data_IF_252564447262
#
_entry.id   IF_252564447262
#
_cell.length_a   1.000
_cell.length_b   1.000
_cell.length_c   1.000
_cell.angle_alpha   90.00
_cell.angle_beta   90.00
_cell.angle_gamma   90.00
#
_symmetry.space_group_name_H-M   'P 1'
#
loop_
_entity.id
_entity.type
_entity.pdbx_description
1 polymer ?
#
# COMPACT_ATOMS: atom_id res chain seq x y z
N UNK A 1 -8.80 -21.26 11.58
CA UNK A 1 -7.75 -20.91 11.67
C UNK A 1 -7.73 -19.50 10.78
N UNK A 2 -7.41 -18.51 10.77
CA UNK A 2 -6.47 -17.40 9.82
C UNK A 2 -5.33 -17.32 9.79
N UNK A 3 -4.64 -17.66 8.51
CA UNK A 3 -3.26 -17.24 8.14
C UNK A 3 -2.88 -16.38 8.30
N UNK A 4 -1.85 -15.67 8.47
CA UNK A 4 -1.04 -14.53 8.42
C UNK A 4 -1.31 -13.55 6.80
N UNK A 5 -1.22 -14.79 5.66
CA UNK A 5 -1.65 -14.04 4.50
C UNK A 5 -3.09 -13.80 4.27
N UNK A 6 -4.13 -13.99 4.72
CA UNK A 6 -5.28 -13.97 5.01
C UNK A 6 -5.48 -12.70 5.86
N UNK A 7 -4.80 -12.70 7.24
CA UNK A 7 -5.09 -11.20 7.77
C UNK A 7 -4.53 -10.10 7.16
N UNK A 8 -3.40 -10.26 6.18
CA UNK A 8 -2.72 -9.25 6.04
C UNK A 8 -3.73 -8.49 4.90
N UNK A 9 -4.22 -9.74 4.42
CA UNK A 9 -5.28 -9.52 2.73
C UNK A 9 -6.43 -8.81 3.41
N UNK A 10 -7.08 -8.84 4.77
CA UNK A 10 -8.12 -7.96 5.26
C UNK A 10 -7.57 -6.61 5.99
N UNK A 11 -6.65 -6.64 6.25
CA UNK A 11 -5.96 -5.08 6.31
C UNK A 11 -5.86 -4.59 5.27
N UNK A 12 -5.42 -4.89 3.94
CA UNK A 12 -5.51 -4.38 2.98
C UNK A 12 -6.56 -4.26 2.48
N UNK A 13 -7.66 -5.11 2.26
CA UNK A 13 -8.99 -4.71 1.78
C UNK A 13 -9.88 -3.62 2.44
N UNK A 14 -9.79 -3.69 3.98
CA UNK A 14 -10.18 -2.16 4.70
C UNK A 14 -9.96 -1.38 4.32
N UNK A 15 -8.36 -0.95 4.09
CA UNK A 15 -7.48 -0.02 3.84
C UNK A 15 -8.11 0.25 2.53
N UNK A 16 -8.58 -0.47 1.36
CA UNK A 16 -9.07 -0.43 0.26
C UNK A 16 -10.52 0.63 0.39
N UNK A 17 -11.32 -0.14 1.25
CA UNK A 17 -12.87 0.32 1.57
C UNK A 17 -13.14 1.73 2.24
N UNK A 18 -11.21 2.35 2.72
CA UNK A 18 -11.72 2.81 3.75
C UNK A 18 -11.55 4.44 2.59
N UNK A 19 -10.38 4.51 1.70
CA UNK A 19 -9.56 5.25 0.58
C UNK A 19 -10.35 5.27 -0.40
N UNK A 20 -11.59 4.22 -0.72
CA UNK A 20 -11.76 3.92 -1.69
C UNK A 20 -12.92 5.84 -2.55
N UNK A 21 -13.77 6.35 -1.30
CA UNK A 21 -14.73 7.37 -1.37
C UNK A 21 -13.52 8.40 -1.70
N UNK A 22 -12.45 8.42 -0.91
CA UNK A 22 -10.91 9.76 -1.92
C UNK A 22 -11.18 9.92 -3.09
N UNK A 23 -11.01 8.28 -3.38
CA UNK A 23 -10.43 8.00 -4.90
C UNK A 23 -11.51 8.19 -6.30
N UNK A 24 -12.55 8.10 -5.70
CA UNK A 24 -13.98 8.35 -6.50
C UNK A 24 -14.24 9.89 -6.41
N UNK A 25 -14.05 10.42 -5.15
CA UNK A 25 -14.09 11.84 -5.72
C UNK A 25 -13.03 12.58 -6.57
N UNK A 26 -12.37 12.10 -6.88
CA UNK A 26 -11.34 12.39 -7.55
C UNK A 26 -10.92 12.28 -8.95
N UNK A 27 -12.12 10.86 -9.37
CA UNK A 27 -12.41 10.29 -10.73
C UNK A 27 -11.58 9.33 -10.70
N UNK A 28 -10.79 8.95 -9.69
CA UNK A 28 -9.34 7.89 -10.46
C UNK A 28 -9.84 6.51 -9.85
N UNK A 29 -9.61 5.61 -10.36
CA UNK A 29 -9.62 4.07 -10.53
C UNK A 29 -8.18 3.63 -9.77
N UNK A 30 -8.05 2.31 -8.94
CA UNK A 30 -6.61 1.99 -8.45
C UNK A 30 -7.15 0.80 -8.02
N UNK A 31 -6.44 -0.39 -8.65
CA UNK A 31 -6.28 -1.56 -7.93
C UNK A 31 -5.37 -1.60 -7.02
N UNK A 32 -5.25 -2.38 -5.95
CA UNK A 32 -4.75 -2.87 -4.73
C UNK A 32 -4.62 -4.62 -4.73
N UNK A 33 -3.12 -4.77 -4.77
CA UNK A 33 -2.51 -5.95 -5.31
C UNK A 33 -1.57 -6.71 -4.24
N UNK A 34 -1.75 -7.33 -3.49
CA UNK A 34 -0.84 -8.04 -2.65
C UNK A 34 0.13 -9.19 -3.19
N UNK A 35 1.85 -9.35 -2.97
CA UNK A 35 2.26 -10.03 -3.17
C UNK A 35 3.08 -10.73 -2.18
N UNK A 36 3.65 -11.35 -2.15
CA UNK A 36 4.49 -11.67 -1.14
C UNK A 36 5.87 -11.18 -1.08
N UNK A 37 6.31 -10.93 -1.90
CA UNK A 37 7.82 -10.06 -1.88
C UNK A 37 7.82 -9.82 -3.04
N UNK A 38 8.87 -8.50 -3.63
CA UNK A 38 9.19 -7.91 -4.80
C UNK A 38 9.98 -8.76 -5.79
N UNK A 39 9.53 -8.71 -6.84
CA UNK A 39 10.38 -9.24 -8.25
C UNK A 39 11.68 -9.36 -7.88
N UNK A 40 12.29 -8.13 -7.34
CA UNK A 40 13.65 -7.38 -7.99
C UNK A 40 13.88 -7.94 -6.20
N UNK A 41 15.52 -7.77 -6.43
CA UNK A 41 16.56 -7.02 -4.93
C UNK A 41 16.03 -5.78 -5.08
N UNK A 42 16.43 -5.32 -3.60
CA UNK A 42 16.56 -3.67 -3.85
C UNK A 42 17.48 -3.05 -4.66
N UNK A 43 17.66 -1.74 -5.03
CA UNK A 43 18.87 -1.10 -6.14
C UNK A 43 19.69 -0.77 -4.78
N UNK A 44 21.06 -0.29 -4.92
CA UNK A 44 22.27 -0.18 -4.32
C UNK A 44 21.70 1.00 -3.72
N UNK A 45 21.12 1.77 -3.45
CA UNK A 45 20.84 3.20 -2.89
C UNK A 45 19.35 3.14 -1.85
N UNK A 46 18.88 2.08 -1.95
CA UNK A 46 17.46 1.12 -1.54
C UNK A 46 18.20 0.86 -0.41
N UNK A 47 17.21 1.38 1.30
CA UNK A 47 17.46 0.37 2.42
C UNK A 47 17.31 -0.69 2.78
N UNK A 48 16.98 -1.38 1.30
CA UNK A 48 15.99 -2.86 2.03
C UNK A 48 15.07 -2.59 0.89
N UNK A 49 14.13 -4.41 1.07
CA UNK A 49 13.08 -4.30 0.06
C UNK A 49 11.96 -3.50 0.16
N UNK A 50 11.58 -3.26 -1.13
CA UNK A 50 10.24 -2.07 -1.16
C UNK A 50 9.53 -2.55 -0.29
N UNK A 51 8.27 -1.80 0.32
CA UNK A 51 7.40 -2.05 1.05
C UNK A 51 6.03 -2.19 0.32
N UNK A 52 6.52 -1.55 -1.04
CA UNK A 52 5.00 -1.62 -2.07
C UNK A 52 5.79 -0.58 -3.18
N UNK A 53 4.92 -0.87 -4.28
CA UNK A 53 5.53 -0.26 -5.56
C UNK A 53 3.38 0.41 -6.17
N UNK A 54 4.18 1.82 -6.73
CA UNK A 54 2.84 2.09 -8.03
C UNK A 54 3.34 1.83 -9.47
N UNK A 55 2.61 1.54 -9.72
CA UNK A 55 2.51 1.00 -11.58
C UNK A 55 1.47 2.13 -11.95
N UNK A 56 2.11 2.36 -13.11
CA UNK A 56 1.17 3.71 -13.74
C UNK A 56 -0.07 2.78 -14.70
N UNK A 57 -1.25 3.55 -14.89
CA UNK A 57 -1.79 2.97 -15.79
C UNK A 57 -1.43 2.54 -17.50
N UNK A 58 -1.48 1.44 -17.82
CA UNK A 58 -1.14 1.08 -19.29
C UNK A 58 -2.06 0.54 -20.30
N UNK A 59 -2.17 1.17 -21.28
CA UNK A 59 -3.40 1.07 -22.28
C UNK A 59 -5.25 1.35 -21.53
N UNK A 60 -6.19 -0.01 -21.60
CA UNK A 60 -7.06 0.59 -20.58
C UNK A 60 -6.74 -0.30 -18.79
N UNK A 61 -5.60 -0.52 -18.99
CA UNK A 61 -5.74 -1.03 -17.57
C UNK A 61 -5.65 -0.14 -16.51
N UNK A 62 -6.27 -0.25 -15.31
CA UNK A 62 -5.93 1.18 -14.39
C UNK A 62 -4.46 0.92 -13.85
N UNK A 63 -4.15 1.69 -13.37
CA UNK A 63 -2.94 2.09 -12.02
C UNK A 63 -2.98 1.03 -10.87
N UNK A 64 -2.19 0.45 -10.31
CA UNK A 64 -2.16 0.02 -9.49
C UNK A 64 -0.93 -0.07 -8.63
N UNK A 65 -1.52 -0.19 -6.90
CA UNK A 65 -0.50 -0.05 -6.37
C UNK A 65 -0.31 -2.02 -5.57
N UNK A 66 0.95 -2.33 -5.27
CA UNK A 66 1.11 -3.81 -4.94
C UNK A 66 2.05 -3.38 -3.84
N UNK A 67 1.46 -3.91 -3.16
CA UNK A 67 1.97 -4.16 -1.41
C UNK A 67 2.47 -5.15 -1.03
N UNK A 68 3.64 -5.10 -0.82
CA UNK A 68 5.12 -6.84 -0.17
C UNK A 68 4.48 -6.86 1.13
N UNK A 69 3.55 -8.29 1.52
CA UNK A 69 3.37 -8.56 2.67
C UNK A 69 4.25 -8.80 3.42
N UNK A 70 5.48 -9.34 3.01
CA UNK A 70 6.81 -9.83 3.97
C UNK A 70 7.71 -8.25 4.44
N UNK A 71 7.86 -7.40 3.02
CA UNK A 71 8.78 -6.62 4.09
C UNK A 71 7.89 -5.61 5.19
N UNK A 72 6.08 -6.03 5.01
CA UNK A 72 5.63 -4.76 5.43
C UNK A 72 5.57 -5.00 7.34
N UNK A 73 5.19 -6.78 6.85
CA UNK A 73 5.39 -7.23 8.53
C UNK A 73 6.57 -7.87 9.09
N UNK A 74 7.90 -7.28 8.28
CA UNK A 74 9.35 -7.78 8.79
C UNK A 74 8.93 -5.73 9.46
N UNK A 75 8.74 -4.64 9.03
CA UNK A 75 8.69 -3.64 9.44
C UNK A 75 8.06 -3.20 10.69
N UNK A 76 6.60 -4.11 10.20
CA UNK A 76 5.52 -4.07 11.77
C UNK A 76 6.08 -4.74 13.35
N UNK A 77 7.36 -5.70 13.07
CA UNK A 77 7.46 -5.90 14.31
C UNK A 77 8.57 -4.85 14.72
N UNK A 78 9.00 -3.86 13.96
CA UNK A 78 10.37 -3.50 14.67
C UNK A 78 9.43 -1.89 14.99
N UNK A 79 8.47 -1.32 14.43
CA UNK A 79 7.97 0.04 14.10
C UNK A 79 6.35 0.06 14.97
N UNK A 80 5.43 -0.80 15.22
CA UNK A 80 4.56 -0.86 15.57
C UNK A 80 3.27 -2.13 15.31
N UNK A 81 2.20 -1.73 15.32
CA UNK A 81 1.01 -2.84 15.05
C UNK A 81 1.17 -3.08 13.56
N UNK A 82 0.40 -4.60 13.34
CA UNK A 82 0.30 -4.50 11.89
C UNK A 82 -0.60 -3.66 11.06
N UNK A 83 -1.52 -3.23 11.96
CA UNK A 83 -2.64 -2.46 11.06
C UNK A 83 -2.34 -1.46 11.20
N UNK A 84 -1.71 -0.84 11.51
CA UNK A 84 -1.16 1.16 11.57
C UNK A 84 -0.03 1.46 10.62
N UNK A 85 0.67 -0.21 10.60
CA UNK A 85 1.66 -0.17 9.50
C UNK A 85 0.89 -0.38 7.73
N UNK A 86 0.05 -0.99 7.85
CA UNK A 86 -0.64 -1.59 6.56
C UNK A 86 -0.83 -0.41 5.72
N UNK A 87 -1.82 0.79 7.47
CA UNK A 87 -2.61 1.79 6.94
C UNK A 87 -1.47 2.96 6.17
N UNK A 88 -0.76 2.75 6.91
CA UNK A 88 0.46 4.33 6.45
C UNK A 88 0.82 3.83 5.01
N UNK A 89 1.28 2.83 5.04
CA UNK A 89 2.16 2.17 3.47
C UNK A 89 1.16 2.21 2.44
N UNK A 90 -0.03 1.89 3.02
CA UNK A 90 -1.10 1.96 1.51
C UNK A 90 -1.63 3.44 1.22
N UNK A 91 -1.87 4.48 2.34
CA UNK A 91 -1.93 5.83 2.35
C UNK A 91 -0.69 6.43 1.89
N UNK A 92 0.22 6.23 1.67
CA UNK A 92 1.26 7.19 1.19
C UNK A 92 1.72 6.23 -0.06
N UNK A 93 1.24 5.29 -0.56
CA UNK A 93 1.40 4.91 -2.23
C UNK A 93 -0.21 5.32 -2.69
N UNK A 94 -1.17 5.37 -1.91
CA UNK A 94 -2.47 6.34 -2.38
C UNK A 94 -2.21 7.77 -2.89
N UNK A 95 -1.02 8.67 -1.60
CA UNK A 95 -0.96 9.87 -1.56
C UNK A 95 0.11 10.00 -3.41
N UNK A 96 1.32 9.21 -3.54
CA UNK A 96 1.87 9.24 -4.43
C UNK A 96 1.37 9.17 -5.76
N UNK A 97 0.66 8.51 -5.33
CA UNK A 97 -0.46 8.06 -6.90
C UNK A 97 -0.95 9.24 -7.53
N UNK A 98 -1.28 10.20 -6.53
CA UNK A 98 -2.28 11.39 -6.94
C UNK A 98 -1.36 12.36 -7.07
N UNK A 99 -0.36 12.15 -6.72
CA UNK A 99 0.73 13.17 -6.38
C UNK A 99 0.04 14.69 -5.38
N UNK A 100 -0.42 14.35 -4.13
CA UNK A 100 -1.02 14.73 -3.18
C UNK A 100 -0.26 14.27 -1.73
N UNK A 101 -0.09 15.01 -0.42
CA UNK A 101 0.70 14.95 0.63
C UNK A 101 -0.51 14.07 1.03
N UNK A 102 -0.03 13.34 1.82
CA UNK A 102 -0.78 12.08 2.38
C UNK A 102 -1.89 12.50 3.79
N UNK A 103 -1.22 13.87 4.41
CA UNK A 103 -1.96 14.23 5.21
C UNK A 103 -3.27 14.98 4.71
N UNK A 104 -3.44 15.08 3.03
CA UNK A 104 -4.69 15.23 2.19
C UNK A 104 -5.46 14.04 2.75
N UNK A 105 -5.48 12.67 2.72
CA UNK A 105 -5.53 11.40 2.88
C UNK A 105 -6.21 11.05 4.35
N UNK A 106 -5.06 11.13 5.02
CA UNK A 106 -5.55 10.78 6.28
C UNK A 106 -5.00 11.96 6.85
N UNK A 107 -5.52 12.69 8.12
CA UNK A 107 -4.87 13.65 8.40
C UNK A 107 -4.20 13.10 9.32
N UNK A 108 -4.31 11.48 10.32
CA UNK A 108 -4.16 10.74 11.49
C UNK A 108 -2.59 10.24 11.14
N UNK A 109 -1.85 10.36 9.78
CA UNK A 109 -0.78 9.95 9.75
C UNK A 109 0.09 11.35 9.36
N UNK A 110 0.54 12.33 9.38
CA UNK A 110 0.83 12.94 9.43
C UNK A 110 1.87 13.11 10.42
#
# INVERSE_FOLDING_TARGET
>A
MVSRAETFDELVLDCAKRYQPFLERRGSRVELVVDDVPAADPAPWEEGPALARVFPSEGTRPPRIVIYRRPVETLATREGDLPSVVDMVVARQVAELLGVDVEDIDPGLS
#
